data_IF_722797736612
#
_entry.id   IF_722797736612
#
_cell.length_a   1.000
_cell.length_b   1.000
_cell.length_c   1.000
_cell.angle_alpha   90.00
_cell.angle_beta   90.00
_cell.angle_gamma   90.00
#
_symmetry.space_group_name_H-M   'P 1'
#
loop_
_entity.id
_entity.type
_entity.pdbx_description
1 polymer ?
#
# COMPACT_ATOMS: atom_id res chain seq x y z
N UNK A 1 -8.80 5.87 -11.45
CA UNK A 1 -7.55 5.79 -12.55
C UNK A 1 -7.93 3.98 -12.97
N UNK A 2 -7.39 3.91 -14.27
CA UNK A 2 -7.42 2.61 -14.78
C UNK A 2 -6.36 1.56 -14.02
N UNK A 3 -6.41 0.41 -13.36
CA UNK A 3 -5.38 -0.51 -13.06
C UNK A 3 -4.69 -1.02 -14.64
N UNK A 4 -3.32 -0.28 -14.96
CA UNK A 4 -2.53 -0.56 -15.88
C UNK A 4 -1.70 -2.34 -15.48
N UNK A 5 -1.86 -3.03 -16.52
CA UNK A 5 -1.61 -4.59 -16.66
C UNK A 5 -0.41 -4.74 -17.63
N UNK A 6 0.37 -5.68 -17.43
CA UNK A 6 0.25 -6.43 -16.19
C UNK A 6 0.83 -6.40 -15.11
N UNK A 7 0.83 -6.34 -13.82
CA UNK A 7 1.07 -5.57 -12.74
C UNK A 7 1.29 -6.65 -11.58
N UNK A 8 2.54 -6.44 -11.14
CA UNK A 8 2.64 -7.25 -9.64
C UNK A 8 2.34 -6.87 -8.29
N UNK A 9 1.75 -7.16 -7.82
CA UNK A 9 1.28 -6.43 -6.02
C UNK A 9 1.56 -7.19 -5.33
N UNK A 10 2.73 -6.62 -4.53
CA UNK A 10 3.39 -7.81 -3.72
C UNK A 10 2.68 -7.12 -1.85
N UNK A 11 1.67 -8.15 -1.30
CA UNK A 11 1.12 -8.02 -0.23
C UNK A 11 2.12 -8.24 1.10
N UNK A 12 2.69 -7.13 1.61
CA UNK A 12 3.71 -7.52 2.88
C UNK A 12 2.88 -8.58 4.06
N UNK A 13 1.51 -8.22 4.27
CA UNK A 13 0.76 -8.97 5.35
C UNK A 13 1.09 -8.42 6.92
N UNK A 14 1.04 -9.30 7.46
CA UNK A 14 1.57 -8.42 9.19
C UNK A 14 2.45 -9.78 8.95
N UNK A 15 3.72 -9.36 8.08
CA UNK A 15 5.02 -10.37 9.04
C UNK A 15 6.07 -9.19 9.16
N UNK A 16 6.79 -9.64 10.10
CA UNK A 16 8.19 -9.19 10.46
C UNK A 16 8.65 -8.23 9.72
N UNK A 17 9.38 -9.23 8.86
CA UNK A 17 10.24 -8.96 7.68
C UNK A 17 9.33 -7.50 6.82
N UNK A 18 7.93 -6.98 7.20
CA UNK A 18 7.77 -6.54 5.90
C UNK A 18 7.05 -5.66 6.79
N UNK A 19 7.42 -5.27 7.78
CA UNK A 19 6.76 -4.07 9.31
C UNK A 19 7.83 -2.62 9.31
N UNK A 20 7.35 -1.67 9.72
CA UNK A 20 8.40 -0.45 9.88
C UNK A 20 9.17 -0.09 8.78
N UNK A 21 10.76 -0.26 9.32
CA UNK A 21 11.84 0.17 8.35
C UNK A 21 11.56 -1.15 7.23
N UNK A 22 11.81 -2.33 7.64
CA UNK A 22 11.71 -3.26 6.80
C UNK A 22 10.46 -3.48 5.59
N UNK A 23 9.70 -2.55 5.86
CA UNK A 23 8.46 -2.43 4.80
C UNK A 23 8.55 -1.50 4.11
N UNK A 24 9.53 -0.29 4.38
CA UNK A 24 9.87 0.66 4.08
C UNK A 24 11.06 0.60 2.89
N UNK A 25 12.12 -0.52 3.05
CA UNK A 25 13.37 -1.08 2.66
C UNK A 25 12.77 -2.25 1.44
N UNK A 26 11.35 -2.78 1.73
CA UNK A 26 10.82 -3.90 0.83
C UNK A 26 10.17 -3.12 -0.54
N UNK A 27 9.93 -2.14 0.00
CA UNK A 27 8.75 -1.18 -1.03
C UNK A 27 9.83 -0.57 -1.63
N UNK A 28 11.29 -0.02 -1.14
CA UNK A 28 11.95 0.96 -2.54
C UNK A 28 13.24 0.11 -3.06
N UNK A 29 13.03 -1.48 -2.50
CA UNK A 29 13.68 -2.56 -3.50
C UNK A 29 12.51 -2.75 -4.49
N UNK A 30 11.22 -3.03 -4.67
CA UNK A 30 10.04 -3.27 -5.20
C UNK A 30 10.37 -2.08 -6.30
N UNK A 31 10.50 -0.37 -5.97
CA UNK A 31 10.72 0.25 -6.70
C UNK A 31 11.92 0.48 -7.34
N UNK A 32 13.69 -0.03 -6.88
CA UNK A 32 14.24 0.06 -7.90
C UNK A 32 14.12 -0.98 -9.12
N UNK A 33 14.14 -2.60 -8.85
CA UNK A 33 13.27 -3.16 -9.55
C UNK A 33 12.55 -2.95 -10.83
N UNK A 34 10.94 -2.24 -10.19
CA UNK A 34 10.21 -1.30 -11.32
C UNK A 34 10.76 -0.59 -12.38
N UNK A 35 11.89 0.14 -11.89
CA UNK A 35 12.64 1.06 -12.32
C UNK A 35 13.87 0.23 -13.57
N UNK A 36 14.17 -0.48 -12.93
CA UNK A 36 15.37 -1.25 -13.96
C UNK A 36 14.39 -1.71 -15.14
N UNK A 37 13.46 -2.69 -14.62
CA UNK A 37 12.60 -3.48 -15.41
C UNK A 37 11.65 -2.97 -16.35
N UNK A 38 10.92 -1.96 -16.34
CA UNK A 38 10.22 -1.44 -16.53
C UNK A 38 8.64 -2.10 -16.51
N UNK A 39 8.56 -2.98 -15.72
CA UNK A 39 7.40 -4.14 -14.57
C UNK A 39 7.00 -3.16 -13.44
N UNK A 40 5.83 -2.61 -13.66
CA UNK A 40 4.52 -2.58 -13.09
C UNK A 40 4.48 -2.90 -11.71
N UNK A 41 5.17 -2.69 -10.18
CA UNK A 41 5.41 -3.26 -9.24
C UNK A 41 4.56 -2.29 -8.73
N UNK A 42 3.92 -2.74 -7.60
CA UNK A 42 2.60 -2.12 -6.44
C UNK A 42 2.94 -2.87 -5.18
N UNK A 43 3.05 -2.27 -4.40
CA UNK A 43 2.90 -2.57 -2.67
C UNK A 43 1.54 -2.30 -1.82
N UNK A 44 1.71 -3.24 -0.76
CA UNK A 44 0.42 -3.57 0.03
C UNK A 44 0.99 -3.78 1.21
N UNK A 45 1.76 -2.64 1.92
CA UNK A 45 2.12 -2.48 3.41
C UNK A 45 0.89 -2.16 4.16
N UNK A 46 1.52 -3.16 6.17
CA UNK A 46 0.21 -3.18 6.92
C UNK A 46 -0.34 -2.06 6.76
N UNK A 47 -1.42 -1.70 7.47
CA UNK A 47 -2.39 -0.52 7.77
C UNK A 47 -1.32 0.66 8.59
N UNK A 48 -0.42 0.34 9.47
CA UNK A 48 -0.01 1.40 10.42
C UNK A 48 1.45 1.60 9.43
N UNK A 49 1.99 0.87 8.82
CA UNK A 49 3.30 1.41 7.78
C UNK A 49 2.64 2.32 6.50
N UNK A 50 1.58 2.10 6.44
CA UNK A 50 1.20 2.67 4.90
C UNK A 50 1.26 4.56 5.15
N UNK A 51 1.18 5.02 5.83
CA UNK A 51 1.86 5.79 5.51
C UNK A 51 3.37 6.19 5.46
N UNK A 52 4.49 5.67 6.28
CA UNK A 52 5.62 5.47 6.04
C UNK A 52 5.99 5.46 4.81
N UNK A 53 5.26 4.31 4.29
CA UNK A 53 5.59 3.50 2.81
C UNK A 53 5.49 4.53 1.56
N UNK A 54 3.92 5.58 1.66
CA UNK A 54 3.24 5.97 1.07
C UNK A 54 4.73 7.26 0.22
N UNK A 55 4.82 7.71 1.88
CA UNK A 55 6.15 9.25 1.47
C UNK A 55 7.43 8.35 1.50
N UNK A 56 7.74 7.61 0.86
CA UNK A 56 9.06 6.82 1.23
C UNK A 56 9.41 5.98 -0.16
N UNK A 57 8.46 6.21 -1.42
CA UNK A 57 8.67 5.62 -2.61
C UNK A 57 7.30 6.22 -3.64
N UNK A 58 7.37 6.40 -4.88
CA UNK A 58 6.58 6.55 -5.94
C UNK A 58 6.14 5.41 -6.80
N UNK A 59 6.37 4.06 -6.26
CA UNK A 59 5.63 3.03 -7.11
C UNK A 59 4.16 2.97 -6.40
N UNK A 60 3.34 2.37 -6.91
CA UNK A 60 1.90 2.46 -6.48
C UNK A 60 1.73 1.28 -5.36
N UNK A 61 0.84 2.45 -4.26
CA UNK A 61 0.71 1.25 -3.07
C UNK A 61 -0.80 1.45 -2.81
N UNK A 62 -1.37 0.12 -2.24
CA UNK A 62 -2.65 -0.28 -2.14
C UNK A 62 -2.40 -0.33 -0.39
N UNK A 63 -3.66 -0.18 -0.06
CA UNK A 63 -4.60 -0.71 1.54
C UNK A 63 -4.53 -1.83 1.25
N UNK A 64 -4.12 -3.03 2.17
CA UNK A 64 -4.61 -3.88 2.48
C UNK A 64 -6.06 -4.50 3.11
N UNK A 65 -6.76 -3.12 3.19
CA UNK A 65 -8.48 -3.37 3.55
C UNK A 65 -8.56 -1.83 3.40
N UNK A 66 -9.96 -2.10 3.55
CA UNK A 66 -10.74 -0.76 4.41
C UNK A 66 -12.51 -1.31 4.46
N UNK A 67 -12.64 -0.77 5.20
CA UNK A 67 -14.17 -0.97 5.74
C UNK A 67 -15.22 -0.29 5.20
N UNK A 68 -16.87 -0.42 5.07
CA UNK A 68 -17.24 0.04 4.26
C UNK A 68 -18.10 1.79 5.18
N UNK A 69 -17.10 2.19 5.73
CA UNK A 69 -17.65 3.11 7.11
C UNK A 69 -16.87 4.64 6.58
N UNK A 70 -17.42 5.52 6.56
CA UNK A 70 -17.01 6.94 6.22
C UNK A 70 -16.23 7.75 7.44
N UNK A 71 -16.47 8.92 7.51
CA UNK A 71 -16.29 9.83 8.53
C UNK A 71 -16.80 9.44 9.97
N UNK A 72 -16.52 9.38 11.54
CA UNK A 72 -17.11 9.36 12.04
C UNK A 72 -16.88 8.20 13.09
N UNK A 73 -17.90 7.98 14.50
CA UNK A 73 -18.13 7.02 15.32
C UNK A 73 -17.50 5.41 15.10
N UNK A 74 -16.64 5.08 14.16
CA UNK A 74 -16.21 4.29 14.00
C UNK A 74 -15.11 3.24 14.54
N UNK A 75 -14.87 3.50 16.03
CA UNK A 75 -13.46 3.23 16.27
C UNK A 75 -13.14 1.58 15.91
N UNK A 76 -11.70 1.50 15.96
CA UNK A 76 -11.10 0.42 15.08
C UNK A 76 -11.21 -0.23 13.72
N UNK A 77 -12.25 0.54 12.97
CA UNK A 77 -12.45 0.72 11.60
C UNK A 77 -11.61 1.45 10.59
N UNK A 78 -11.35 0.72 9.15
CA UNK A 78 -10.48 1.26 8.37
C UNK A 78 -11.44 2.21 7.36
N UNK A 79 -11.50 3.53 7.61
CA UNK A 79 -12.29 4.27 6.83
C UNK A 79 -11.27 4.33 5.37
N UNK A 80 -11.98 4.12 3.82
CA UNK A 80 -11.58 4.70 2.57
C UNK A 80 -11.50 6.27 2.47
N UNK A 81 -12.28 6.65 3.53
CA UNK A 81 -11.71 8.42 3.06
C UNK A 81 -10.46 8.71 3.64
N UNK A 82 -10.22 8.14 4.69
CA UNK A 82 -8.91 8.56 5.06
C UNK A 82 -7.28 7.75 4.73
N UNK A 83 -7.81 6.52 4.07
CA UNK A 83 -7.01 5.92 3.63
C UNK A 83 -6.47 6.57 1.88
N UNK A 84 -7.82 6.92 1.52
CA UNK A 84 -7.50 8.08 0.36
C UNK A 84 -6.21 8.94 0.42
N UNK A 85 -6.89 9.98 2.02
CA UNK A 85 -6.25 11.29 1.98
C UNK A 85 -4.42 10.86 2.31
N UNK A 86 -3.90 9.60 2.33
CA UNK A 86 -2.63 8.72 2.36
C UNK A 86 -1.63 9.55 0.97
N UNK A 87 -2.49 9.23 -0.07
CA UNK A 87 -2.63 9.22 -1.51
C UNK A 87 -2.23 7.73 -2.19
N UNK A 88 -2.97 6.63 -1.66
CA UNK A 88 -2.91 5.35 -1.55
C UNK A 88 -3.65 5.14 -3.23
N UNK A 89 -3.47 4.37 -4.12
CA UNK A 89 -3.96 4.33 -5.51
C UNK A 89 -5.40 3.08 -5.53
N UNK A 90 -5.37 2.32 -4.12
CA UNK A 90 -6.17 1.59 -4.20
C UNK A 90 -6.42 0.68 -3.05
N UNK A 91 -6.78 -0.08 -3.04
CA UNK A 91 -7.13 -1.41 -1.34
C UNK A 91 -7.07 -2.63 -2.04
N UNK A 92 -6.75 -3.38 -1.33
CA UNK A 92 -6.54 -5.35 -1.26
C UNK A 92 -8.78 -5.27 -1.00
N UNK A 93 -9.37 -6.20 -1.27
CA UNK A 93 -10.75 -6.85 -0.67
C UNK A 93 -10.63 -7.94 -1.12
N UNK A 94 -10.74 -8.83 -0.95
CA UNK A 94 -11.15 -10.41 -0.60
C UNK A 94 -10.80 -10.65 -1.76
#
# INVERSE_FOLDING_TARGET
MVLETPIIIVNFKFYREASGKDALKLAKDAEAVAQETGIKIAVSPNTVDLRLVTKGVKIPIYAQHVDPVGLGAYTGHISPYYIGELGVEGTLLN
#
